data_IF_628983175922
#
_entry.id   IF_628983175922
#
_cell.length_a   1.000
_cell.length_b   1.000
_cell.length_c   1.000
_cell.angle_alpha   90.00
_cell.angle_beta   90.00
_cell.angle_gamma   90.00
#
_symmetry.space_group_name_H-M   'P 1'
#
loop_
_entity.id
_entity.type
_entity.pdbx_description
1 polymer ?
#
# COMPACT_ATOMS: atom_id res chain seq x y z
N UNK A 1 -4.26 -10.54 -17.20
CA UNK A 1 -3.71 -9.57 -16.74
C UNK A 1 -4.30 -8.37 -15.88
N UNK A 2 -4.39 -8.08 -14.44
CA UNK A 2 -5.12 -7.15 -14.05
C UNK A 2 -4.65 -5.68 -13.78
N UNK A 3 -4.98 -5.15 -14.81
CA UNK A 3 -5.12 -3.54 -15.38
C UNK A 3 -5.41 -2.53 -13.61
N UNK A 4 -4.97 -3.11 -12.46
CA UNK A 4 -5.11 -2.41 -11.37
C UNK A 4 -4.16 -1.02 -10.77
N UNK A 5 -5.21 -0.27 -10.33
CA UNK A 5 -4.44 1.31 -9.62
C UNK A 5 -3.85 0.75 -8.80
N UNK A 6 -3.61 -0.18 -7.95
CA UNK A 6 -2.89 -0.45 -6.73
C UNK A 6 -1.43 -1.41 -7.07
N UNK A 7 -1.60 -1.70 -8.81
CA UNK A 7 -0.48 -2.74 -9.01
C UNK A 7 1.08 -2.11 -8.55
N UNK A 8 1.44 -0.85 -8.53
CA UNK A 8 2.68 -0.27 -8.03
C UNK A 8 2.87 -0.80 -6.87
N UNK A 9 1.95 -0.58 -5.89
CA UNK A 9 1.83 -0.89 -4.27
C UNK A 9 1.89 -2.23 -4.68
N UNK A 10 1.34 -3.33 -4.87
CA UNK A 10 1.49 -4.83 -5.06
C UNK A 10 2.96 -4.63 -5.42
N UNK A 11 3.69 -4.30 -6.20
CA UNK A 11 4.99 -5.03 -6.67
C UNK A 11 6.29 -4.07 -5.73
N UNK A 12 5.67 -3.08 -5.12
CA UNK A 12 6.85 -2.25 -4.06
C UNK A 12 6.23 -2.98 -2.57
N UNK A 13 5.38 -4.11 -2.49
CA UNK A 13 5.20 -4.37 -1.12
C UNK A 13 5.69 -5.61 -1.15
N UNK A 14 5.92 -6.30 -2.69
CA UNK A 14 6.62 -7.70 -2.72
C UNK A 14 8.08 -7.33 -2.81
N UNK A 15 8.51 -6.20 -3.25
CA UNK A 15 10.16 -5.64 -3.07
C UNK A 15 9.87 -5.81 -2.17
N UNK A 16 9.67 -5.38 -0.84
CA UNK A 16 9.89 -4.90 0.55
C UNK A 16 10.02 -6.03 0.76
N UNK A 17 8.90 -7.16 0.87
CA UNK A 17 9.13 -8.19 1.76
C UNK A 17 10.23 -9.19 1.40
N UNK A 18 10.34 -9.27 0.48
CA UNK A 18 12.22 -10.02 -0.52
C UNK A 18 13.45 -9.75 0.38
N UNK A 19 13.47 -8.47 0.46
CA UNK A 19 14.40 -7.51 1.23
C UNK A 19 14.05 -8.12 3.37
N UNK A 20 12.98 -8.33 3.64
CA UNK A 20 12.80 -8.00 4.99
C UNK A 20 13.40 -8.91 6.09
N UNK A 21 13.59 -9.10 7.11
CA UNK A 21 14.29 -10.49 7.84
C UNK A 21 13.49 -11.71 7.50
N UNK A 22 12.19 -11.55 7.84
CA UNK A 22 10.95 -12.30 7.64
C UNK A 22 11.21 -13.59 6.67
N UNK A 23 11.42 -13.02 5.72
CA UNK A 23 11.31 -14.06 4.41
C UNK A 23 13.27 -14.34 4.16
N UNK A 24 14.26 -13.26 4.39
CA UNK A 24 15.73 -13.85 3.92
C UNK A 24 16.77 -14.07 5.63
N UNK A 25 15.66 -14.57 6.51
CA UNK A 25 16.34 -14.94 7.46
C UNK A 25 15.59 -16.11 8.03
N UNK A 26 14.26 -15.62 8.39
CA UNK A 26 13.58 -16.73 9.10
C UNK A 26 12.75 -17.42 7.73
N UNK A 27 13.55 -17.20 6.14
CA UNK A 27 12.38 -18.37 5.20
C UNK A 27 11.36 -18.50 5.11
N UNK A 28 10.38 -17.44 5.82
CA UNK A 28 8.78 -17.57 6.01
C UNK A 28 8.41 -17.05 4.39
N UNK A 29 7.33 -17.88 4.08
CA UNK A 29 6.81 -17.12 3.46
C UNK A 29 6.02 -16.25 2.97
N UNK A 30 6.29 -15.41 2.37
CA UNK A 30 5.88 -13.37 2.16
C UNK A 30 4.70 -13.59 2.53
N UNK A 31 3.20 -14.07 2.13
CA UNK A 31 1.76 -14.23 2.52
C UNK A 31 1.77 -14.50 4.25
N UNK A 32 2.60 -15.31 4.60
CA UNK A 32 2.40 -15.53 6.13
C UNK A 32 3.56 -14.76 7.34
N UNK A 33 4.54 -13.80 6.78
CA UNK A 33 4.72 -12.89 7.20
C UNK A 33 4.21 -11.95 7.53
N UNK A 34 3.28 -11.98 6.31
CA UNK A 34 1.87 -10.55 6.37
C UNK A 34 0.97 -10.83 7.49
N UNK A 35 0.54 -12.65 7.86
CA UNK A 35 -0.31 -12.65 9.01
C UNK A 35 0.34 -12.68 10.06
N UNK A 36 1.13 -13.30 10.13
CA UNK A 36 1.59 -13.64 11.43
C UNK A 36 2.92 -12.99 12.43
N UNK A 37 3.57 -12.57 11.18
CA UNK A 37 4.81 -11.37 11.39
C UNK A 37 4.51 -9.96 11.31
N UNK A 38 3.23 -9.41 11.05
CA UNK A 38 3.29 -8.22 10.37
C UNK A 38 3.73 -7.26 11.49
N UNK A 39 4.06 -7.58 12.55
CA UNK A 39 4.61 -6.46 13.36
C UNK A 39 6.41 -6.51 13.66
N UNK A 40 6.79 -8.13 12.84
CA UNK A 40 8.68 -7.77 12.87
C UNK A 40 8.58 -7.15 11.33
N UNK A 41 7.67 -6.92 10.53
CA UNK A 41 8.26 -6.29 9.55
C UNK A 41 8.82 -4.96 9.69
N UNK A 42 9.81 -4.50 8.62
CA UNK A 42 10.31 -3.32 8.29
C UNK A 42 9.00 -2.25 8.12
N UNK A 43 8.90 -0.90 8.85
CA UNK A 43 8.20 0.19 8.98
C UNK A 43 7.34 0.29 7.48
N UNK A 44 8.48 0.19 6.37
CA UNK A 44 8.46 0.86 5.01
C UNK A 44 7.33 -0.35 4.56
N UNK A 45 7.38 -1.49 5.21
CA UNK A 45 6.12 -2.66 4.46
C UNK A 45 4.71 -2.35 5.03
N UNK A 46 5.02 -2.27 6.41
CA UNK A 46 3.85 -1.87 6.74
C UNK A 46 2.86 -0.66 6.63
N UNK A 47 3.62 0.25 6.29
CA UNK A 47 2.82 1.85 5.17
C UNK A 47 2.59 1.28 3.98
N UNK A 48 3.35 0.38 3.10
CA UNK A 48 3.00 -0.13 1.82
C UNK A 48 1.79 -1.19 2.14
N UNK A 49 1.49 -2.10 3.05
CA UNK A 49 0.86 -2.70 3.59
C UNK A 49 -0.88 -2.13 3.81
N UNK A 50 -0.67 -1.14 4.55
CA UNK A 50 -1.62 -0.07 4.57
C UNK A 50 -2.25 0.65 3.42
N UNK A 51 -1.31 0.90 2.73
CA UNK A 51 -2.04 2.18 1.23
C UNK A 51 -2.15 1.15 0.23
N UNK A 52 -1.51 -0.62 0.05
CA UNK A 52 -2.28 -1.43 -0.74
C UNK A 52 -3.73 -1.83 -0.14
N UNK A 53 -3.86 -1.83 1.01
CA UNK A 53 -5.37 -1.97 1.68
C UNK A 53 -6.51 -0.57 1.09
N UNK A 54 -5.66 0.48 1.37
CA UNK A 54 -7.14 1.52 1.37
C UNK A 54 -6.70 1.81 -0.39
N UNK A 55 -6.18 1.26 -1.33
CA UNK A 55 -5.98 1.47 -2.31
C UNK A 55 -7.16 0.66 -2.98
N UNK A 56 -7.32 -0.86 -2.29
CA UNK A 56 -8.11 -1.85 -2.70
C UNK A 56 -9.51 -1.26 -2.58
N UNK A 57 -9.87 -1.15 -1.17
CA UNK A 57 -10.96 -0.54 -0.19
C UNK A 57 -11.75 0.73 -1.05
N UNK A 58 -10.61 1.49 -1.68
CA UNK A 58 -11.46 2.51 -2.16
C UNK A 58 -11.37 2.32 -3.90
N UNK A 59 -10.96 1.28 -4.51
CA UNK A 59 -11.90 0.67 -5.55
C UNK A 59 -12.95 -0.11 -5.52
N UNK A 60 -13.66 -0.35 -4.32
CA UNK A 60 -14.33 -0.99 -4.11
C UNK A 60 -15.49 -0.19 -3.51
N UNK A 61 -15.29 1.16 -3.04
CA UNK A 61 -15.63 2.16 -2.31
C UNK A 61 -16.31 2.96 -3.57
N UNK A 62 -17.82 2.78 -3.62
CA UNK A 62 -18.75 3.75 -4.54
C UNK A 62 -18.56 5.26 -4.45
N UNK A 63 -18.30 5.85 -3.03
CA UNK A 63 -18.40 7.29 -2.61
C UNK A 63 -17.27 7.42 -2.70
N UNK A 64 -16.16 6.57 -3.07
CA UNK A 64 -14.65 7.27 -3.44
C UNK A 64 -14.80 7.54 -4.50
N UNK A 65 -15.61 6.86 -5.86
CA UNK A 65 -15.20 7.06 -7.30
C UNK A 65 -15.52 8.27 -8.00
N UNK A 66 -16.03 9.27 -7.11
CA UNK A 66 -16.34 10.87 -7.33
C UNK A 66 -15.54 11.77 -6.85
N UNK A 67 -14.41 11.49 -5.88
CA UNK A 67 -13.58 12.57 -5.40
C UNK A 67 -12.36 11.94 -6.22
N UNK A 68 -12.12 10.53 -6.61
CA UNK A 68 -11.08 10.04 -7.19
C UNK A 68 -10.20 8.92 -6.11
N UNK A 69 -9.49 7.91 -6.25
CA UNK A 69 -8.84 7.00 -5.19
C UNK A 69 -7.58 7.71 -4.98
N UNK A 70 -7.34 8.31 -4.01
CA UNK A 70 -5.89 9.37 -3.46
C UNK A 70 -5.13 8.32 -3.59
N UNK A 71 -4.55 7.09 -2.97
CA UNK A 71 -3.81 6.25 -2.84
C UNK A 71 -3.17 5.19 -3.38
N UNK A 72 -3.41 5.67 -4.59
CA UNK A 72 -3.44 4.27 -5.69
C UNK A 72 -1.82 5.14 -6.29
N UNK A 73 -1.30 6.20 -6.51
CA UNK A 73 -0.39 6.75 -6.99
C UNK A 73 0.87 7.21 -6.42
N UNK A 74 2.39 6.90 -7.11
CA UNK A 74 3.06 7.67 -6.06
C UNK A 74 3.19 8.80 -6.25
N UNK A 75 3.53 9.92 -5.16
CA UNK A 75 3.47 11.84 -5.43
C UNK A 75 4.63 12.33 -6.10
N UNK A 76 5.23 11.58 -6.52
CA UNK A 76 5.64 12.05 -8.09
C UNK A 76 5.35 12.51 -9.54
N UNK A 77 3.94 12.73 -9.44
CA UNK A 77 3.15 13.45 -10.32
C UNK A 77 2.69 14.20 -9.75
N UNK A 78 3.24 15.90 -9.23
CA UNK A 78 2.81 16.69 -9.05
C UNK A 78 0.93 16.64 -8.88
N UNK A 79 1.53 17.05 -7.44
CA UNK A 79 0.30 17.41 -6.99
C UNK A 79 -0.07 18.67 -6.88
N UNK A 80 -1.14 19.14 -7.94
CA UNK A 80 -1.89 20.31 -7.49
C UNK A 80 -3.43 19.96 -7.13
N UNK A 81 -3.79 20.34 -5.85
CA UNK A 81 -4.99 20.59 -4.90
C UNK A 81 -5.98 19.25 -4.50
N UNK A 82 -6.07 18.82 -3.29
CA UNK A 82 -5.44 19.95 -2.31
C UNK A 82 -5.54 18.78 -0.95
N UNK A 83 -4.62 19.39 0.28
CA UNK A 83 -4.94 18.84 1.13
C UNK A 83 -5.90 19.52 2.45
N UNK A 84 -6.82 18.96 2.90
CA UNK A 84 -7.17 19.31 4.16
C UNK A 84 -6.71 20.33 4.71
N UNK A 85 -7.64 21.02 5.77
CA UNK A 85 -7.56 21.61 6.77
C UNK A 85 -6.77 22.92 6.84
N UNK A 86 -8.01 24.18 7.01
CA UNK A 86 -7.69 25.32 7.72
C UNK A 86 -9.43 25.37 8.75
N UNK A 87 -9.55 25.39 10.02
CA UNK A 87 -10.36 25.87 10.67
C UNK A 87 -10.49 26.85 11.30
N UNK A 88 -11.94 27.32 10.84
CA UNK A 88 -12.72 28.79 11.36
C UNK A 88 -14.31 28.59 11.13
#
# INVERSE_FOLDING_TARGET
MSTNSCQYLLDSLKACLLQSDCVRVQGIAPSKCLRDHAEELPEECRHLRKALFECKRGKLDMRKRFRGNAGGRPANLKSTDTQDDEDT
#
